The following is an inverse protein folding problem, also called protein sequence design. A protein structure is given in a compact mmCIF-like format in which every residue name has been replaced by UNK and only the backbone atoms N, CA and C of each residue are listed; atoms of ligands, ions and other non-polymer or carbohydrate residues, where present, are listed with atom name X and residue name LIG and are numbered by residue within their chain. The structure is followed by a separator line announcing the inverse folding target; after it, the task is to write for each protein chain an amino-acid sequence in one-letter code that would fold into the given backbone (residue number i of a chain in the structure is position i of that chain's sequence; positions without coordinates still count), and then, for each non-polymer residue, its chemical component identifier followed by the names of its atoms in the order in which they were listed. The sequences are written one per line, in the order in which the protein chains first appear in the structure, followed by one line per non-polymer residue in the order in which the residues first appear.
data_IF_226253853390
#
_entry.id   IF_226253853390
#
_cell.length_a   1.000
_cell.length_b   1.000
_cell.length_c   1.000
_cell.angle_alpha   90.00
_cell.angle_beta   90.00
_cell.angle_gamma   90.00
#
_symmetry.space_group_name_H-M   'P 1'
#
loop_
_entity.id
_entity.type
_entity.pdbx_description
1 polymer ?
#
# COMPACT_ATOMS: atom_id res chain seq x y z
N UNK A 1 -13.82 -25.11 -10.10
CA UNK A 1 -14.35 -23.58 -10.27
C UNK A 1 -13.10 -22.90 -9.54
N UNK A 2 -13.12 -21.65 -9.84
CA UNK A 2 -12.04 -20.53 -9.58
C UNK A 2 -13.21 -18.89 -8.77
N UNK A 3 -12.35 -18.52 -8.10
CA UNK A 3 -13.44 -17.61 -7.03
C UNK A 3 -12.13 -16.80 -6.41
N UNK A 4 -12.49 -15.08 -6.45
CA UNK A 4 -11.54 -14.37 -5.83
C UNK A 4 -12.18 -12.77 -5.82
N UNK A 5 -12.08 -12.28 -5.21
CA UNK A 5 -12.67 -10.88 -4.70
C UNK A 5 -11.81 -9.93 -6.05
N UNK A 6 -10.88 -10.21 -6.25
CA UNK A 6 -9.85 -9.27 -6.61
C UNK A 6 -9.77 -9.60 -8.24
N UNK A 7 -10.09 -10.46 -9.02
CA UNK A 7 -9.78 -11.33 -10.01
C UNK A 7 -10.37 -9.93 -11.11
N UNK A 8 -9.24 -9.58 -11.74
CA UNK A 8 -9.55 -8.49 -13.12
C UNK A 8 -8.33 -8.03 -14.07
N UNK A 9 -8.97 -7.94 -15.16
CA UNK A 9 -9.96 -8.18 -15.98
C UNK A 9 -10.17 -9.53 -16.02
N UNK A 10 -11.33 -10.12 -15.93
CA UNK A 10 -11.97 -11.63 -15.74
C UNK A 10 -11.89 -12.59 -16.99
N UNK A 11 -11.74 -11.57 -18.34
CA UNK A 11 -11.28 -12.62 -19.63
C UNK A 11 -9.59 -12.66 -20.06
N UNK A 12 -8.66 -12.02 -19.06
CA UNK A 12 -7.39 -12.51 -19.17
C UNK A 12 -7.10 -14.03 -18.70
N UNK A 13 -7.52 -14.46 -17.50
CA UNK A 13 -7.39 -15.88 -16.52
C UNK A 13 -7.99 -17.19 -17.91
N UNK A 14 -9.07 -16.49 -18.76
CA UNK A 14 -9.32 -18.21 -19.94
C UNK A 14 -8.36 -18.34 -21.03
N UNK A 15 -7.85 -16.58 -21.37
CA UNK A 15 -6.71 -16.92 -22.16
C UNK A 15 -5.34 -17.33 -21.79
N UNK A 16 -5.35 -16.67 -20.23
CA UNK A 16 -3.86 -17.43 -19.78
C UNK A 16 -3.77 -18.72 -19.44
N UNK A 17 -4.66 -19.36 -18.76
CA UNK A 17 -4.58 -20.88 -18.41
C UNK A 17 -4.95 -21.87 -19.53
N UNK A 18 -5.34 -21.39 -20.51
CA UNK A 18 -6.04 -21.93 -21.61
C UNK A 18 -7.60 -22.48 -21.40
N UNK A 19 -7.90 -22.07 -20.60
CA UNK A 19 -9.64 -22.62 -20.45
C UNK A 19 -10.50 -22.73 -21.64
N UNK A 20 -10.24 -23.99 -22.33
CA UNK A 20 -11.40 -23.98 -23.08
C UNK A 20 -12.89 -23.76 -22.95
N UNK A 21 -13.58 -24.48 -21.63
CA UNK A 21 -15.00 -24.51 -21.36
C UNK A 21 -14.77 -23.67 -20.46
N UNK A 22 -14.91 -22.27 -20.14
CA UNK A 22 -15.86 -21.31 -19.36
C UNK A 22 -17.01 -21.30 -19.63
N UNK A 23 -17.95 -22.04 -18.70
CA UNK A 23 -19.43 -21.84 -18.92
C UNK A 23 -19.81 -20.38 -18.13
N UNK A 24 -19.39 -19.68 -17.00
CA UNK A 24 -19.89 -18.54 -16.27
C UNK A 24 -18.32 -17.90 -15.82
N UNK A 25 -18.34 -16.48 -16.15
CA UNK A 25 -17.25 -15.74 -15.98
C UNK A 25 -17.97 -14.45 -15.60
N UNK A 26 -18.29 -14.03 -14.55
CA UNK A 26 -19.41 -12.90 -13.92
C UNK A 26 -18.43 -12.13 -12.64
N UNK A 27 -18.02 -10.83 -12.75
CA UNK A 27 -17.66 -10.17 -11.66
C UNK A 27 -18.98 -9.66 -10.73
N UNK A 28 -19.27 -10.15 -9.15
CA UNK A 28 -20.43 -9.69 -8.82
C UNK A 28 -20.24 -8.33 -8.22
N UNK A 29 -20.78 -7.11 -8.80
CA UNK A 29 -20.64 -5.95 -8.35
C UNK A 29 -21.34 -6.00 -6.08
N UNK A 30 -20.60 -5.12 -5.88
CA UNK A 30 -20.83 -5.23 -4.31
C UNK A 30 -21.58 -4.54 -4.09
N UNK A 31 -22.92 -4.62 -3.41
CA UNK A 31 -24.28 -3.87 -2.84
C UNK A 31 -24.14 -3.95 -1.54
N UNK A 32 -23.81 -2.34 -1.45
CA UNK A 32 -23.61 -2.39 0.41
C UNK A 32 -24.56 -1.30 0.21
N UNK A 33 -25.20 -1.06 2.00
CA UNK A 33 -26.07 0.16 2.49
C UNK A 33 -25.80 1.18 2.71
N UNK A 34 -24.33 1.53 2.45
CA UNK A 34 -23.80 2.68 2.39
C UNK A 34 -22.43 2.63 1.66
N UNK A 35 -21.97 3.84 1.00
CA UNK A 35 -20.63 3.97 0.72
C UNK A 35 -19.63 4.03 1.68
N UNK A 36 -19.44 2.49 1.46
CA UNK A 36 -18.15 1.99 2.74
C UNK A 36 -16.78 2.47 2.35
N UNK A 37 -16.73 2.83 0.94
CA UNK A 37 -15.05 2.65 0.30
C UNK A 37 -15.10 3.75 -0.38
N UNK A 38 -14.33 4.91 -0.37
CA UNK A 38 -14.13 6.04 -1.01
C UNK A 38 -12.72 5.87 -1.40
N UNK A 39 -12.58 5.77 -2.96
CA UNK A 39 -11.03 5.47 -3.49
C UNK A 39 -11.06 7.00 -4.14
N UNK A 40 -9.61 7.15 -3.93
CA UNK A 40 -9.15 9.02 -4.11
C UNK A 40 -7.73 8.50 -4.64
N UNK A 41 -7.50 9.25 -5.91
CA UNK A 41 -6.17 9.12 -6.75
C UNK A 41 -5.54 10.30 -6.31
N UNK A 42 -4.54 10.60 -5.41
CA UNK A 42 -3.61 11.93 -5.82
C UNK A 42 -2.80 11.59 -6.71
N UNK A 43 -2.89 12.74 -7.89
CA UNK A 43 -1.80 12.97 -8.80
C UNK A 43 -0.73 14.29 -8.69
N UNK A 44 -0.93 15.11 -7.71
CA UNK A 44 -0.02 16.28 -7.70
C UNK A 44 -0.42 16.70 -5.73
N UNK A 45 0.57 17.36 -5.57
CA UNK A 45 0.89 18.32 -4.07
C UNK A 45 1.00 19.33 -4.64
N UNK A 46 0.42 20.55 -4.52
CA UNK A 46 0.96 21.86 -4.65
C UNK A 46 1.41 21.64 -6.57
N UNK A 47 2.31 22.28 -7.00
CA UNK A 47 2.86 22.13 -8.09
C UNK A 47 3.34 21.00 -9.22
N UNK A 48 3.81 20.12 -7.77
CA UNK A 48 4.74 18.72 -7.84
C UNK A 48 3.97 17.86 -8.44
N UNK A 49 4.17 17.00 -9.37
CA UNK A 49 4.31 15.28 -9.75
C UNK A 49 4.24 14.92 -9.13
N UNK A 50 2.97 14.02 -8.65
CA UNK A 50 3.47 12.74 -7.80
C UNK A 50 3.68 11.45 -8.32
N UNK A 51 4.72 10.91 -8.88
CA UNK A 51 5.23 10.22 -9.35
C UNK A 51 5.89 9.32 -9.30
N UNK A 52 5.95 7.53 -8.92
CA UNK A 52 6.84 6.44 -8.66
C UNK A 52 7.58 6.05 -9.84
N UNK A 53 7.87 6.97 -10.85
CA UNK A 53 8.34 6.52 -11.89
C UNK A 53 10.03 6.05 -11.51
N UNK A 54 10.76 5.48 -12.25
CA UNK A 54 12.57 5.33 -11.81
C UNK A 54 13.58 6.64 -11.80
N UNK A 55 12.81 7.23 -12.53
CA UNK A 55 13.40 8.34 -12.66
C UNK A 55 12.78 9.48 -11.34
N UNK A 56 11.97 9.62 -11.32
CA UNK A 56 11.54 10.67 -9.89
C UNK A 56 11.25 10.16 -8.86
N UNK A 57 11.58 9.05 -8.87
CA UNK A 57 12.09 8.44 -7.02
C UNK A 57 12.86 8.44 -6.59
N UNK A 58 13.99 9.50 -7.17
CA UNK A 58 15.27 9.72 -6.57
C UNK A 58 14.90 11.72 -6.11
N UNK A 59 13.71 12.14 -6.71
CA UNK A 59 13.40 12.93 -6.39
C UNK A 59 12.80 13.45 -4.98
N UNK A 60 13.64 14.44 -4.13
CA UNK A 60 13.77 14.51 -2.49
C UNK A 60 12.21 15.42 -2.84
N UNK A 61 11.84 15.52 -3.40
CA UNK A 61 10.64 16.86 -3.43
C UNK A 61 9.45 15.87 -3.38
N UNK A 62 9.61 14.87 -4.13
CA UNK A 62 8.64 14.26 -4.64
C UNK A 62 7.95 13.29 -2.74
N UNK A 63 9.21 13.14 -2.42
CA UNK A 63 9.21 12.16 -1.12
C UNK A 63 8.81 13.34 0.11
N UNK A 64 8.94 14.56 0.15
CA UNK A 64 8.71 15.26 0.72
C UNK A 64 7.24 15.52 0.74
N UNK A 65 6.91 15.60 -0.81
CA UNK A 65 5.10 15.92 -1.07
C UNK A 65 3.94 14.35 -0.13
N UNK A 66 4.73 13.34 -0.53
CA UNK A 66 4.12 11.50 -0.02
C UNK A 66 4.01 12.25 1.75
N UNK A 67 5.20 12.73 2.42
CA UNK A 67 5.27 13.44 3.88
C UNK A 67 4.26 14.02 4.23
N UNK A 68 4.26 15.14 3.55
CA UNK A 68 3.08 16.16 3.80
C UNK A 68 1.56 15.82 3.98
N UNK A 69 1.32 15.05 2.42
CA UNK A 69 -0.18 13.86 2.25
C UNK A 69 -0.38 13.51 3.48
N UNK A 70 0.75 12.54 3.92
CA UNK A 70 0.50 11.74 4.76
C UNK A 70 0.20 11.82 6.12
N UNK A 71 0.84 13.26 6.36
CA UNK A 71 0.82 14.44 7.70
C UNK A 71 -0.88 14.56 7.75
N UNK A 72 -1.11 15.35 6.65
CA UNK A 72 -2.58 15.57 6.88
C UNK A 72 -3.71 14.37 7.07
N UNK A 73 -3.54 13.14 6.25
CA UNK A 73 -4.53 12.46 6.20
C UNK A 73 -3.90 11.81 7.92
N UNK A 74 -3.13 11.34 8.17
CA UNK A 74 -3.33 10.82 9.84
C UNK A 74 -3.55 11.91 11.16
N UNK A 75 -3.33 13.38 10.19
CA UNK A 75 -4.33 14.20 11.52
C UNK A 75 -6.09 13.62 11.65
N UNK A 76 -6.50 13.61 10.43
CA UNK A 76 -8.03 13.51 9.98
C UNK A 76 -8.36 12.04 10.22
N UNK A 77 -7.65 10.74 9.94
CA UNK A 77 -7.85 9.02 9.99
C UNK A 77 -8.11 9.17 11.53
N UNK A 78 -8.98 8.08 11.83
CA UNK A 78 -8.77 7.33 13.18
C UNK A 78 -8.45 6.33 13.42
N UNK A 79 -7.17 5.99 14.40
CA UNK A 79 -6.99 4.66 14.50
C UNK A 79 -5.73 4.18 13.58
N UNK A 80 -6.10 3.34 12.83
CA UNK A 80 -5.37 2.34 11.58
C UNK A 80 -5.22 3.04 10.66
N UNK A 81 -3.85 3.64 9.90
CA UNK A 81 -3.50 3.54 8.43
C UNK A 81 -2.44 3.14 8.35
N UNK A 82 -2.73 2.33 6.83
CA UNK A 82 -1.76 1.43 6.19
C UNK A 82 -1.24 2.05 4.98
N UNK A 83 0.22 2.06 4.69
CA UNK A 83 1.08 2.52 3.50
C UNK A 83 1.28 1.54 3.01
N UNK A 84 1.20 1.39 2.05
CA UNK A 84 2.18 0.40 1.01
C UNK A 84 2.90 1.15 0.10
N UNK A 85 4.16 0.53 0.13
CA UNK A 85 4.99 0.91 -1.14
C UNK A 85 5.61 -0.33 -1.89
N UNK A 86 5.56 0.87 -3.15
CA UNK A 86 5.94 -0.35 -4.50
C UNK A 86 7.27 -1.37 -4.10
N UNK A 87 8.07 -0.89 -3.39
CA UNK A 87 9.38 -2.04 -2.75
C UNK A 87 10.32 -1.11 -1.24
N UNK A 88 10.83 -2.00 -0.97
CA UNK A 88 11.51 -1.84 0.36
C UNK A 88 12.41 -0.61 0.39
N UNK A 89 13.30 -1.33 -1.37
CA UNK A 89 14.59 -0.09 -1.29
C UNK A 89 13.59 1.21 -1.22
N UNK A 90 12.21 1.66 -1.73
CA UNK A 90 11.53 2.59 -2.07
C UNK A 90 11.28 3.23 -0.89
N UNK A 91 10.46 2.38 -0.21
CA UNK A 91 10.55 2.64 1.29
C UNK A 91 11.30 3.35 2.04
N UNK A 92 12.87 2.66 2.37
CA UNK A 92 13.52 2.85 3.07
C UNK A 92 14.26 4.38 1.92
N UNK A 93 14.05 4.73 1.21
CA UNK A 93 14.11 5.54 0.68
C UNK A 93 12.99 7.38 1.00
N UNK A 94 12.39 6.81 1.15
CA UNK A 94 11.12 8.04 1.02
C UNK A 94 11.47 7.89 3.04
N UNK A 95 11.73 6.75 4.12
CA UNK A 95 11.54 7.18 5.28
C UNK A 95 12.72 7.57 5.74
N UNK A 96 14.64 7.67 4.79
CA UNK A 96 15.19 8.53 5.49
C UNK A 96 15.25 9.86 5.18
N UNK A 97 14.38 10.12 3.84
CA UNK A 97 14.02 11.68 4.03
C UNK A 97 13.29 12.17 4.61
N UNK A 98 12.30 11.04 5.13
CA UNK A 98 11.63 11.80 5.92
C UNK A 98 12.12 12.23 7.14
N UNK A 99 12.85 10.62 7.79
CA UNK A 99 13.90 11.31 9.20
C UNK A 99 14.61 12.54 8.99
N UNK A 100 15.53 12.91 7.73
CA UNK A 100 16.23 13.94 7.60
C UNK A 100 15.69 15.39 7.51
N UNK A 101 14.27 15.13 6.80
CA UNK A 101 13.27 16.60 6.96
C UNK A 101 12.92 17.03 8.47
N UNK A 102 12.51 15.45 9.27
CA UNK A 102 12.09 15.98 10.59
C UNK A 102 10.51 15.99 10.31
N UNK A 103 10.14 15.07 9.36
CA UNK A 103 8.59 14.76 8.62
C UNK A 103 8.34 13.12 9.36
N UNK A 104 9.20 12.32 9.66
CA UNK A 104 8.39 11.35 10.78
C UNK A 104 8.79 11.74 11.92
N UNK A 105 9.20 13.08 12.53
CA UNK A 105 9.11 13.19 14.30
C UNK A 105 7.62 13.89 13.72
N UNK A 106 7.07 14.77 12.96
CA UNK A 106 5.62 15.18 13.09
C UNK A 106 4.68 13.87 12.80
N UNK A 107 4.92 12.62 12.11
CA UNK A 107 3.80 11.73 12.32
C UNK A 107 3.79 11.31 13.37
N UNK A 108 5.08 11.18 13.35
CA UNK A 108 5.04 10.44 15.40
C UNK A 108 3.99 10.91 16.52
N UNK A 109 3.80 11.89 16.40
CA UNK A 109 3.19 13.35 17.55
C UNK A 109 1.68 12.49 17.05
N UNK A 110 1.26 12.52 16.21
CA UNK A 110 -0.23 12.10 15.57
C UNK A 110 0.03 10.25 15.94
N UNK A 111 0.09 9.87 15.21
CA UNK A 111 0.18 8.23 15.68
C UNK A 111 1.92 7.53 15.74
N UNK A 112 1.20 5.91 16.32
CA UNK A 112 2.95 5.34 16.57
C UNK A 112 3.51 4.42 15.12
N UNK A 113 4.52 4.86 14.63
CA UNK A 113 4.54 4.30 13.35
C UNK A 113 5.22 3.27 13.49
N UNK A 114 4.94 2.09 12.95
CA UNK A 114 5.41 0.70 12.48
C UNK A 114 6.34 0.80 11.02
N UNK A 115 7.17 0.03 11.18
CA UNK A 115 7.40 -0.74 9.46
C UNK A 115 8.04 -2.42 9.53
N UNK A 116 7.34 -2.60 8.38
CA UNK A 116 7.86 -3.85 7.78
C UNK A 116 9.14 -4.28 7.94
N UNK A 117 10.21 -5.56 8.10
CA UNK A 117 11.18 -5.68 8.13
C UNK A 117 11.60 -6.47 7.42
N UNK A 118 12.48 -7.28 7.32
CA UNK A 118 13.33 -8.57 6.58
C UNK A 118 12.45 -9.95 7.48
N UNK A 119 13.28 -9.29 8.51
CA UNK A 119 12.80 -10.41 9.28
C UNK A 119 11.25 -10.92 9.86
N UNK A 120 10.82 -11.80 9.96
CA UNK A 120 9.76 -12.06 10.18
C UNK A 120 8.98 -12.08 11.52
N UNK A 121 9.85 -12.66 12.52
CA UNK A 121 9.62 -12.22 13.76
C UNK A 121 8.92 -10.61 14.33
N UNK A 122 10.14 -10.30 13.61
CA UNK A 122 10.07 -8.45 14.08
C UNK A 122 9.02 -7.64 13.97
N UNK A 123 8.90 -8.30 12.22
CA UNK A 123 7.63 -7.66 11.88
C UNK A 123 6.21 -8.56 12.15
N UNK A 124 5.92 -9.42 12.55
CA UNK A 124 5.12 -9.69 13.70
C UNK A 124 5.02 -9.04 15.10
N UNK A 125 5.61 -8.80 15.56
CA UNK A 125 5.58 -7.70 16.79
C UNK A 125 5.63 -6.77 16.62
N UNK A 126 6.21 -6.20 15.48
CA UNK A 126 5.49 -4.49 15.26
C UNK A 126 3.97 -4.60 14.52
N UNK A 127 3.72 -5.43 14.08
CA UNK A 127 2.45 -5.74 13.55
C UNK A 127 1.40 -5.60 14.93
N UNK A 128 1.38 -6.60 16.08
CA UNK A 128 0.90 -6.60 17.27
C UNK A 128 1.08 -5.41 18.03
N UNK A 129 2.08 -5.12 18.05
CA UNK A 129 2.21 -3.67 18.82
C UNK A 129 1.16 -2.52 18.19
N UNK A 130 1.38 -2.77 16.54
CA UNK A 130 0.23 -0.98 15.61
C UNK A 130 -1.25 -2.38 16.39
N UNK A 131 -1.33 -2.98 15.99
CA UNK A 131 -3.55 -3.57 16.76
C UNK A 131 -3.17 -3.01 18.09
N UNK A 132 -2.15 -3.29 19.32
CA UNK A 132 -2.38 -2.74 20.31
C UNK A 132 -2.85 -0.67 20.66
N UNK A 133 -1.47 -0.04 19.92
CA UNK A 133 -1.48 1.09 19.73
C UNK A 133 -3.10 1.70 18.75
N UNK A 134 -3.33 1.29 18.33
CA UNK A 134 -5.08 1.35 17.44
C UNK A 134 -5.90 0.71 18.59
N UNK A 135 -6.01 -0.35 19.54
CA UNK A 135 -6.17 -0.77 20.55
C UNK A 135 -6.78 0.56 22.03
N UNK A 136 -5.31 0.72 22.36
CA UNK A 136 -5.50 1.94 23.38
C UNK A 136 -5.70 3.45 22.93
N UNK A 137 -6.19 3.77 21.54
CA UNK A 137 -6.41 4.77 21.06
C UNK A 137 -5.93 5.92 20.54
N UNK A 138 -4.11 5.50 20.54
CA UNK A 138 -3.34 6.02 20.25
C UNK A 138 -3.00 6.45 18.45
N UNK A 139 -3.73 5.28 18.27
CA UNK A 139 -3.32 5.17 16.27
C UNK A 139 -2.31 4.65 16.35
N UNK A 140 -2.45 3.91 14.93
CA UNK A 140 -1.14 3.33 14.69
C UNK A 140 -0.84 3.84 13.00
N UNK A 141 0.08 4.16 12.52
CA UNK A 141 0.77 3.89 10.86
C UNK A 141 1.65 3.13 10.69
N UNK A 142 0.88 2.35 9.68
CA UNK A 142 1.80 1.11 9.55
C UNK A 142 2.65 1.04 8.09
N UNK A 143 4.11 1.33 7.83
CA UNK A 143 4.25 1.24 6.39
C UNK A 143 5.10 0.04 6.11
N UNK A 144 4.19 -0.32 5.19
CA UNK A 144 4.37 -1.98 4.37
C UNK A 144 4.86 -1.91 3.22
N UNK A 145 5.32 -3.49 2.53
CA UNK A 145 5.18 -2.69 0.96
C UNK A 145 4.58 -3.93 0.55
N UNK A 146 3.78 -3.49 -0.36
CA UNK A 146 2.86 -3.87 -1.26
C UNK A 146 3.07 -5.33 -2.05
N UNK A 147 4.16 -5.99 -1.83
CA UNK A 147 4.84 -7.46 -2.14
C UNK A 147 5.19 -8.25 -1.24
N UNK A 148 4.94 -7.34 -0.16
CA UNK A 148 5.53 -8.13 1.25
C UNK A 148 4.42 -8.72 1.94
N UNK A 149 5.02 -9.76 3.08
CA UNK A 149 4.47 -10.46 3.93
C UNK A 149 3.13 -10.43 4.38
N UNK A 150 3.27 -8.85 4.52
CA UNK A 150 1.96 -8.12 5.43
C UNK A 150 1.22 -8.19 4.58
N UNK A 151 1.00 -8.06 2.90
CA UNK A 151 -0.03 -7.84 1.81
C UNK A 151 -0.42 -8.87 1.44
N UNK A 152 -0.26 -10.15 2.09
CA UNK A 152 -1.13 -11.58 1.47
C UNK A 152 -1.33 -12.23 1.69
N UNK A 153 -1.09 -12.21 3.43
CA UNK A 153 -1.58 -13.26 4.32
C UNK A 153 -2.49 -12.06 5.60
N UNK A 154 -2.24 -10.69 5.79
CA UNK A 154 -2.86 -10.10 6.62
C UNK A 154 -3.69 -9.31 6.45
N UNK A 155 -5.17 -9.31 7.54
CA UNK A 155 -6.06 -8.75 7.26
C UNK A 155 -6.32 -7.31 8.52
N UNK A 156 -6.60 -6.42 7.88
CA UNK A 156 -6.69 -5.23 8.44
C UNK A 156 -8.39 -4.88 8.48
N UNK A 157 -8.87 -5.39 9.74
CA UNK A 157 -10.31 -5.53 9.87
C UNK A 157 -10.58 -4.03 10.49
N UNK A 158 -11.77 -4.02 10.18
CA UNK A 158 -12.70 -2.81 11.19
C UNK A 158 -11.14 -1.26 11.62
N UNK A 159 -11.08 -1.23 12.59
CA UNK A 159 -10.05 0.10 12.99
C UNK A 159 -9.10 0.38 12.62
N UNK A 160 -8.50 -1.36 12.01
CA UNK A 160 -6.85 -1.44 11.75
C UNK A 160 -6.56 -0.52 10.73
N UNK A 161 -7.64 -0.29 10.12
CA UNK A 161 -7.48 0.08 8.15
C UNK A 161 -8.37 0.95 7.61
N UNK A 162 -8.98 2.16 8.58
CA UNK A 162 -9.42 2.89 8.54
C UNK A 162 -8.67 3.56 6.83
N UNK A 163 -7.73 4.03 6.61
CA UNK A 163 -7.28 4.45 5.41
C UNK A 163 -5.97 3.90 5.33
N UNK A 164 -5.99 3.28 4.07
CA UNK A 164 -4.81 2.44 2.67
C UNK A 164 -4.72 3.63 2.26
N UNK A 165 -3.13 3.08 1.93
CA UNK A 165 -2.66 4.42 1.11
C UNK A 165 -1.59 3.51 0.42
N UNK A 166 -1.55 3.61 -0.88
CA UNK A 166 -0.45 3.03 -2.08
C UNK A 166 0.34 4.42 -2.31
N UNK A 167 1.18 4.09 -2.41
CA UNK A 167 2.49 5.14 -2.76
C UNK A 167 2.66 4.60 -3.84
N UNK A 168 2.45 5.35 -4.93
CA UNK A 168 3.23 4.28 -6.39
C UNK A 168 2.25 3.30 -6.76
N UNK A 169 2.85 2.95 -7.81
CA UNK A 169 2.58 1.53 -8.75
C UNK A 169 3.10 0.13 -8.70
N UNK A 170 2.46 -0.76 -8.03
CA UNK A 170 3.30 -1.74 -7.65
C UNK A 170 3.36 -2.52 -8.85
N UNK A 171 4.36 -2.13 -10.24
CA UNK A 171 4.89 -2.63 -11.20
C UNK A 171 6.53 -4.32 -11.18
N UNK A 172 6.06 -4.95 -12.20
CA UNK A 172 7.25 -5.59 -11.93
C UNK A 172 8.37 -5.19 -12.52
N UNK A 173 9.48 -5.42 -12.12
CA UNK A 173 10.65 -5.27 -13.16
C UNK A 173 11.07 -5.85 -14.39
N UNK A 174 11.32 -4.79 -14.92
CA UNK A 174 10.18 -4.49 -16.65
C UNK A 174 11.51 -5.21 -17.29
N UNK A 175 12.82 -5.08 -17.06
CA UNK A 175 14.19 -5.77 -17.18
C UNK A 175 14.49 -7.12 -16.84
N UNK A 176 13.49 -7.86 -16.39
CA UNK A 176 13.89 -8.71 -15.76
C UNK A 176 13.98 -9.97 -16.63
N UNK A 177 14.99 -10.97 -17.15
CA UNK A 177 15.09 -11.74 -17.92
C UNK A 177 13.85 -13.04 -18.02
N UNK A 178 13.30 -13.54 -16.62
CA UNK A 178 12.21 -14.25 -16.58
C UNK A 178 11.03 -13.17 -17.21
N UNK A 179 10.33 -12.17 -17.08
CA UNK A 179 9.50 -11.47 -17.50
C UNK A 179 9.58 -11.31 -18.61
N UNK A 180 10.59 -10.85 -19.42
CA UNK A 180 11.21 -11.15 -21.33
C UNK A 180 10.50 -12.23 -22.00
N UNK A 181 11.43 -12.88 -21.17
CA UNK A 181 11.41 -15.00 -21.31
C UNK A 181 9.98 -15.00 -21.86
N UNK A 182 9.04 -14.47 -20.79
CA UNK A 182 7.75 -14.66 -20.68
C UNK A 182 6.84 -13.99 -21.62
N UNK A 183 7.02 -12.94 -21.94
CA UNK A 183 6.78 -11.58 -22.55
C UNK A 183 6.53 -12.04 -24.35
N UNK A 184 7.90 -12.93 -24.41
CA UNK A 184 8.14 -13.07 -26.22
C UNK A 184 7.75 -14.35 -26.36
#
# INVERSE_FOLDING_TARGET
VLTSGTLSPLSMYSKLLGLDRVVVSEALDISLERDCIRPLIVTRSNDVVLSSSFQSRKDEEVSKCYGTLLEELVQVVPDGVVCFFTSKVFMQQVVRTWYDSGTLARLSTHKVVFFETDDVVSTTIALSNYREACDQGRGGLFLAVARGKVSEGIDFDRHYGRAVVLFGVPFQYSLSRRLRARLA
#
